data_IF_173097223234
#
_entry.id   IF_173097223234
#
_cell.length_a   1.000
_cell.length_b   1.000
_cell.length_c   1.000
_cell.angle_alpha   90.00
_cell.angle_beta   90.00
_cell.angle_gamma   90.00
#
_symmetry.space_group_name_H-M   'P 1'
#
loop_
_entity.id
_entity.type
_entity.pdbx_description
1 polymer ?
#
# COMPACT_ATOMS: atom_id res chain seq x y z
N UNK A 1 16.06 -0.99 -22.04
CA UNK A 1 17.05 -0.75 -21.52
C UNK A 1 17.85 -0.18 -21.04
N UNK A 2 18.62 -0.84 -19.47
CA UNK A 2 18.99 -0.51 -18.41
C UNK A 2 20.16 0.58 -18.74
N UNK A 3 19.71 2.03 -18.08
CA UNK A 3 21.22 2.97 -18.28
C UNK A 3 21.66 2.21 -17.38
N UNK A 4 23.43 2.79 -17.99
CA UNK A 4 24.95 2.27 -17.22
C UNK A 4 24.45 3.34 -15.95
N UNK A 5 24.81 2.66 -15.11
CA UNK A 5 24.88 3.92 -13.60
C UNK A 5 26.02 5.19 -13.93
N UNK A 6 26.86 4.75 -14.53
CA UNK A 6 28.05 6.32 -14.81
C UNK A 6 27.23 6.91 -15.47
N UNK A 7 26.17 6.72 -16.41
CA UNK A 7 25.41 7.51 -17.26
C UNK A 7 24.42 8.59 -16.35
N UNK A 8 23.73 7.49 -15.41
CA UNK A 8 23.48 8.56 -14.05
C UNK A 8 23.90 9.45 -13.01
N UNK A 9 25.28 8.92 -12.98
CA UNK A 9 26.56 9.82 -12.47
C UNK A 9 26.54 11.18 -12.94
N UNK A 10 26.88 11.21 -14.13
CA UNK A 10 27.19 12.34 -15.78
C UNK A 10 25.75 13.21 -15.67
N UNK A 11 24.92 12.55 -15.67
CA UNK A 11 23.86 13.42 -16.10
C UNK A 11 23.12 14.40 -14.59
N UNK A 12 23.61 13.78 -13.03
CA UNK A 12 23.82 14.35 -11.77
C UNK A 12 24.63 15.38 -11.76
N UNK A 13 26.28 15.12 -12.24
CA UNK A 13 26.74 16.18 -11.84
C UNK A 13 26.62 17.50 -13.33
N UNK A 14 26.41 17.05 -13.75
CA UNK A 14 25.22 18.56 -15.15
C UNK A 14 23.93 19.11 -14.67
N UNK A 15 22.91 18.77 -13.64
CA UNK A 15 22.25 18.95 -13.40
C UNK A 15 22.60 20.01 -11.94
N UNK A 16 22.65 21.66 -12.45
CA UNK A 16 22.80 22.77 -11.53
C UNK A 16 21.76 22.80 -10.49
N UNK A 17 22.69 22.82 -9.15
CA UNK A 17 21.94 22.47 -7.68
C UNK A 17 20.48 24.02 -7.57
N UNK A 18 19.41 23.77 -7.97
CA UNK A 18 18.06 24.13 -7.73
C UNK A 18 18.14 24.48 -6.34
N UNK A 19 18.30 25.77 -6.16
CA UNK A 19 17.66 26.18 -5.06
C UNK A 19 15.66 25.92 -5.30
N UNK A 20 15.29 24.49 -3.83
CA UNK A 20 14.30 24.77 -4.06
C UNK A 20 13.32 25.26 -2.64
N UNK A 21 12.64 26.46 -3.42
CA UNK A 21 11.34 27.16 -2.62
C UNK A 21 11.09 26.21 -1.60
N UNK A 22 10.24 26.89 0.21
CA UNK A 22 10.19 25.97 0.76
C UNK A 22 8.97 25.56 0.96
N UNK A 23 8.44 25.64 0.15
CA UNK A 23 6.80 24.91 -0.51
C UNK A 23 7.15 23.50 -1.19
N UNK A 24 8.01 23.56 -2.14
CA UNK A 24 8.41 22.22 -2.98
C UNK A 24 9.25 21.46 -2.36
N UNK A 25 9.92 22.35 -1.39
CA UNK A 25 10.46 20.98 -0.10
C UNK A 25 9.51 20.32 0.83
N UNK A 26 8.40 21.01 0.98
CA UNK A 26 7.36 20.39 2.15
C UNK A 26 6.37 20.00 1.47
N UNK A 27 6.22 20.07 -0.28
CA UNK A 27 5.98 18.76 -1.02
C UNK A 27 6.17 17.50 -1.38
N UNK A 28 7.61 17.41 -1.56
CA UNK A 28 8.43 16.87 -1.30
C UNK A 28 8.32 15.75 -0.23
N UNK A 29 8.59 16.08 0.54
CA UNK A 29 7.86 15.52 2.28
C UNK A 29 7.41 14.78 2.73
N UNK A 30 5.66 15.38 1.97
CA UNK A 30 4.06 14.98 1.50
C UNK A 30 4.02 13.70 0.93
N UNK A 31 4.66 14.05 -0.23
CA UNK A 31 5.07 12.69 -1.41
C UNK A 31 5.74 11.31 -0.95
N UNK A 32 6.79 12.01 -0.37
CA UNK A 32 8.02 10.45 0.92
C UNK A 32 7.17 10.33 2.11
N UNK A 33 6.23 10.65 2.35
CA UNK A 33 5.72 10.15 3.82
C UNK A 33 3.93 9.24 3.11
N UNK A 34 3.74 10.12 1.95
CA UNK A 34 2.49 8.96 1.47
C UNK A 34 2.94 8.38 0.36
N UNK A 35 4.06 7.85 0.11
CA UNK A 35 5.07 6.99 -0.08
C UNK A 35 5.48 5.52 0.59
N UNK A 36 6.03 6.21 1.78
CA UNK A 36 6.23 5.56 3.11
C UNK A 36 4.72 4.79 3.79
N UNK A 37 3.56 5.67 3.72
CA UNK A 37 2.34 5.50 4.07
C UNK A 37 1.40 4.51 2.96
N UNK A 38 2.14 4.10 2.30
CA UNK A 38 1.06 3.02 1.08
C UNK A 38 1.09 1.96 1.40
N UNK A 39 0.28 1.72 2.49
CA UNK A 39 -0.16 0.55 2.83
C UNK A 39 0.17 -0.83 1.76
N UNK A 40 1.01 -1.84 2.07
CA UNK A 40 1.00 -2.83 1.39
C UNK A 40 0.06 -3.81 0.69
N UNK A 41 -0.30 -3.76 -1.06
CA UNK A 41 -1.70 -4.22 -1.88
C UNK A 41 -2.10 -5.75 -1.00
N UNK A 42 -1.24 -6.07 -0.76
CA UNK A 42 -0.99 -7.81 -0.19
C UNK A 42 -1.69 -7.71 1.11
N UNK A 43 -1.74 -6.67 2.34
CA UNK A 43 -2.26 -6.28 3.92
C UNK A 43 -3.37 -5.83 3.27
N UNK A 44 -3.73 -5.53 2.13
CA UNK A 44 -5.46 -4.99 2.28
C UNK A 44 -6.32 -5.84 1.78
N UNK A 45 -5.50 -7.08 0.76
CA UNK A 45 -5.93 -8.44 0.26
C UNK A 45 -5.94 -9.21 1.42
N UNK A 46 -5.07 -9.41 2.54
CA UNK A 46 -5.51 -10.20 3.58
C UNK A 46 -5.98 -9.73 4.62
N UNK A 47 -6.60 -8.77 4.41
CA UNK A 47 -7.88 -7.73 5.67
C UNK A 47 -9.39 -8.62 4.98
N UNK A 48 -9.73 -8.50 3.39
CA UNK A 48 -10.73 -8.77 2.65
C UNK A 48 -10.77 -10.24 3.08
N UNK A 49 -9.94 -10.91 2.55
CA UNK A 49 -9.48 -12.29 3.05
C UNK A 49 -10.57 -12.97 4.43
N UNK A 50 -9.83 -12.86 5.47
CA UNK A 50 -10.11 -12.54 6.63
C UNK A 50 -11.01 -12.29 6.94
N UNK A 51 -11.99 -10.77 6.48
CA UNK A 51 -13.39 -10.61 6.82
C UNK A 51 -14.30 -11.47 6.11
N UNK A 52 -14.27 -11.76 4.67
CA UNK A 52 -15.07 -12.77 3.72
C UNK A 52 -15.17 -13.97 4.46
N UNK A 53 -13.69 -14.66 5.04
CA UNK A 53 -13.70 -15.87 5.58
C UNK A 53 -14.30 -16.08 6.75
N UNK A 54 -14.25 -15.06 7.87
CA UNK A 54 -14.94 -14.76 9.72
C UNK A 54 -16.46 -14.97 8.96
N UNK A 55 -17.12 -14.26 7.90
CA UNK A 55 -18.19 -13.93 7.77
C UNK A 55 -18.83 -15.04 7.21
N UNK A 56 -18.36 -15.66 6.32
CA UNK A 56 -18.62 -17.18 5.26
C UNK A 56 -18.59 -18.54 6.57
N UNK A 57 -17.95 -18.06 7.50
CA UNK A 57 -17.27 -18.93 7.97
C UNK A 57 -18.53 -19.27 9.86
N UNK A 58 -18.83 -17.84 9.91
CA UNK A 58 -20.09 -17.33 10.80
C UNK A 58 -21.38 -17.40 10.52
N UNK A 59 -21.57 -17.77 9.21
CA UNK A 59 -22.80 -17.90 8.53
C UNK A 59 -22.67 -19.46 8.88
N UNK A 60 -22.23 -20.16 7.97
CA UNK A 60 -21.45 -21.49 7.91
C UNK A 60 -21.94 -22.62 9.63
N UNK A 61 -21.50 -21.71 10.46
CA UNK A 61 -21.70 -22.24 12.10
C UNK A 61 -23.20 -22.02 12.58
N UNK A 62 -23.58 -20.97 11.92
CA UNK A 62 -25.07 -20.56 12.01
C UNK A 62 -26.21 -21.21 11.64
N UNK A 63 -25.77 -21.24 10.35
CA UNK A 63 -27.01 -22.75 9.64
C UNK A 63 -26.64 -23.84 10.23
N UNK A 64 -25.08 -24.42 10.15
CA UNK A 64 -25.06 -25.87 10.79
C UNK A 64 -25.69 -26.33 11.94
N UNK A 65 -25.31 -24.98 13.05
CA UNK A 65 -25.02 -25.50 14.39
C UNK A 65 -26.49 -24.70 14.69
N UNK A 66 -27.30 -24.11 13.69
CA UNK A 66 -29.04 -23.89 14.26
C UNK A 66 -29.05 -24.91 14.65
N UNK A 67 -30.25 -25.75 16.17
CA UNK A 67 -31.02 -26.37 16.15
C UNK A 67 -31.90 -26.13 15.21
N UNK A 68 -32.41 -26.79 13.99
CA UNK A 68 -33.90 -26.74 13.83
C UNK A 68 -34.64 -27.18 14.88
N UNK A 69 -35.27 -25.88 15.31
CA UNK A 69 -36.52 -26.26 16.56
C UNK A 69 -37.55 -26.95 16.11
N UNK A 70 -37.03 -28.21 16.77
CA UNK A 70 -38.15 -29.27 16.22
C UNK A 70 -39.74 -28.65 17.19
N UNK A 71 -40.69 -28.11 16.73
CA UNK A 71 -41.87 -27.69 16.72
C UNK A 71 -42.64 -28.93 15.61
#
# INVERSE_FOLDING_TARGET
MATPAIAKMRARSRQQPVRLSDEQKLKRREERENKKSAIPKWLVWSMLVIVVGSSLVNIYFSVVQSPRRME
#
